data_IF_765752204600
#
_entry.id   IF_765752204600
#
_cell.length_a   1.000
_cell.length_b   1.000
_cell.length_c   1.000
_cell.angle_alpha   90.00
_cell.angle_beta   90.00
_cell.angle_gamma   90.00
#
_symmetry.space_group_name_H-M   'P 1'
#
loop_
_entity.id
_entity.type
_entity.pdbx_description
1 polymer ?
#
# COMPACT_ATOMS: atom_id res chain seq x y z
N UNK A 1 24.81 30.47 40.82
CA UNK A 1 24.15 30.84 39.31
C UNK A 1 23.77 29.16 38.59
N UNK A 2 24.82 28.10 39.03
CA UNK A 2 24.82 27.00 38.49
C UNK A 2 24.22 26.20 39.07
N UNK A 3 23.50 26.17 40.01
CA UNK A 3 22.30 25.41 39.74
C UNK A 3 20.69 25.22 39.70
N UNK A 4 20.54 26.73 39.22
CA UNK A 4 19.23 26.97 39.24
C UNK A 4 19.06 26.88 37.46
N UNK A 5 20.25 27.04 36.90
CA UNK A 5 20.57 26.26 35.20
C UNK A 5 20.74 23.99 35.28
N UNK A 6 21.14 23.72 36.34
CA UNK A 6 20.97 22.34 36.02
C UNK A 6 19.40 21.46 36.15
N UNK A 7 18.58 22.82 37.30
CA UNK A 7 17.16 22.62 37.86
C UNK A 7 16.28 22.98 36.93
N UNK A 8 16.80 23.67 36.02
CA UNK A 8 15.93 23.86 34.88
C UNK A 8 15.92 23.06 33.57
N UNK A 9 17.62 22.67 32.94
CA UNK A 9 17.82 21.62 32.06
C UNK A 9 16.95 20.03 32.79
N UNK A 10 17.17 19.82 33.93
CA UNK A 10 16.06 18.44 34.39
C UNK A 10 14.96 18.73 34.00
N UNK A 11 14.51 19.28 34.72
CA UNK A 11 12.50 20.09 34.47
C UNK A 11 12.30 19.66 32.47
N UNK A 12 13.03 20.34 31.82
CA UNK A 12 12.55 20.44 30.71
C UNK A 12 13.07 19.54 29.90
N UNK A 13 14.33 18.11 30.26
CA UNK A 13 14.39 16.77 30.20
C UNK A 13 13.53 15.82 30.15
N UNK A 14 12.52 16.12 31.75
CA UNK A 14 11.65 15.56 31.88
C UNK A 14 10.46 15.81 31.44
N UNK A 15 10.04 16.81 31.02
CA UNK A 15 8.58 17.12 29.97
C UNK A 15 8.74 16.52 28.69
N UNK A 16 10.04 16.91 27.68
CA UNK A 16 10.35 15.98 26.81
C UNK A 16 9.83 14.69 26.54
N UNK A 17 11.07 13.84 27.65
CA UNK A 17 10.37 12.31 27.98
C UNK A 17 9.18 12.47 27.97
N UNK A 18 8.23 12.87 28.67
CA UNK A 18 6.96 12.34 29.40
C UNK A 18 5.94 12.92 27.53
N UNK A 19 6.55 13.87 27.03
CA UNK A 19 5.81 14.33 25.73
C UNK A 19 5.82 13.05 24.64
N UNK A 20 7.48 12.90 24.54
CA UNK A 20 7.54 11.53 23.81
C UNK A 20 7.35 10.00 23.86
N UNK A 21 6.58 9.79 25.23
CA UNK A 21 6.33 8.88 25.59
C UNK A 21 4.47 8.26 25.66
N UNK A 22 4.11 9.91 25.59
CA UNK A 22 2.90 10.41 25.28
C UNK A 22 2.53 9.82 24.03
N UNK A 23 3.37 10.50 22.97
CA UNK A 23 3.16 10.48 21.33
C UNK A 23 3.72 9.54 20.50
N UNK A 24 4.97 8.70 21.55
CA UNK A 24 5.38 7.19 20.92
C UNK A 24 3.59 6.07 21.60
N UNK A 25 3.14 6.79 22.72
CA UNK A 25 1.96 5.32 23.46
C UNK A 25 1.11 5.87 22.31
N UNK A 26 0.27 7.16 22.05
CA UNK A 26 -0.50 7.30 21.13
C UNK A 26 -0.58 6.77 19.92
N UNK A 27 1.14 6.67 19.12
CA UNK A 27 0.96 6.07 17.86
C UNK A 27 0.64 4.47 17.88
N UNK A 28 0.97 3.77 19.21
CA UNK A 28 0.76 2.38 19.31
C UNK A 28 -0.41 1.79 19.61
N UNK A 29 -1.49 2.70 20.07
CA UNK A 29 -2.58 1.95 20.27
C UNK A 29 -3.38 1.69 18.71
N UNK A 30 -4.29 0.32 19.55
CA UNK A 30 -4.93 -0.36 18.39
C UNK A 30 -5.46 0.78 16.97
N UNK A 31 -5.29 0.28 15.98
CA UNK A 31 -5.92 1.55 14.82
C UNK A 31 -6.66 0.77 13.84
N UNK A 32 -7.51 1.35 13.20
CA UNK A 32 -8.01 0.61 12.15
C UNK A 32 -7.01 0.46 10.79
N UNK A 33 -6.84 -0.31 9.89
CA UNK A 33 -5.94 -0.99 8.43
C UNK A 33 -6.18 0.01 7.41
N UNK A 34 -7.85 0.44 7.56
CA UNK A 34 -8.04 1.31 6.55
C UNK A 34 -7.03 2.53 6.51
N UNK A 35 -6.57 2.87 5.61
CA UNK A 35 -5.97 4.41 5.18
C UNK A 35 -4.34 3.91 4.27
N UNK A 36 -3.89 5.08 4.36
CA UNK A 36 -2.67 5.25 3.62
C UNK A 36 -1.15 4.51 4.24
N UNK A 37 -0.01 3.64 3.84
CA UNK A 37 0.69 3.78 4.30
C UNK A 37 2.20 3.53 2.99
N UNK A 38 3.01 4.18 3.29
CA UNK A 38 4.44 3.86 3.01
C UNK A 38 4.72 2.52 3.03
N UNK A 39 4.93 1.95 1.49
CA UNK A 39 4.99 0.39 1.02
C UNK A 39 6.36 -0.21 1.74
N UNK A 40 7.27 1.18 1.49
CA UNK A 40 8.83 0.77 1.77
C UNK A 40 9.25 -0.49 1.44
N UNK A 41 9.75 -1.50 1.79
CA UNK A 41 10.12 -2.45 1.03
C UNK A 41 9.45 -3.58 0.77
N UNK A 42 8.02 -3.79 1.36
CA UNK A 42 7.01 -4.99 1.13
C UNK A 42 6.67 -5.01 -0.16
N UNK A 43 6.11 -4.15 -0.56
CA UNK A 43 6.16 -3.76 -2.21
C UNK A 43 6.99 -2.25 -2.64
N UNK A 44 7.79 -2.79 -3.60
CA UNK A 44 8.27 -1.64 -4.40
C UNK A 44 8.55 -2.09 -6.08
N UNK A 45 8.57 -0.58 -6.55
CA UNK A 45 8.56 -0.45 -8.11
C UNK A 45 9.86 -0.47 -8.28
N UNK A 46 10.60 -0.74 -9.57
CA UNK A 46 12.16 -0.95 -10.32
C UNK A 46 11.97 0.19 -10.04
N UNK A 47 11.20 1.35 -10.31
CA UNK A 47 11.42 2.80 -10.78
C UNK A 47 11.51 3.59 -9.23
N UNK A 48 12.47 4.77 -9.40
CA UNK A 48 12.80 5.66 -8.10
C UNK A 48 11.69 6.16 -7.88
N UNK A 49 10.91 5.98 -7.15
CA UNK A 49 9.81 6.27 -6.70
C UNK A 49 9.14 5.96 -5.52
N UNK A 50 8.37 6.70 -5.05
CA UNK A 50 8.14 6.51 -3.82
C UNK A 50 6.79 5.88 -3.70
N UNK A 51 6.72 4.30 -3.25
CA UNK A 51 5.57 3.24 -2.82
C UNK A 51 4.70 3.58 -2.08
N UNK A 52 3.40 3.32 -2.21
CA UNK A 52 2.39 3.50 -1.07
C UNK A 52 1.42 2.54 -1.10
N UNK A 53 0.89 1.67 -0.36
CA UNK A 53 -0.09 1.04 -0.21
C UNK A 53 -1.26 1.64 0.32
N UNK A 54 -2.76 1.41 0.00
CA UNK A 54 -3.58 2.46 0.18
C UNK A 54 -4.89 0.90 0.31
N UNK A 55 -4.92 0.63 1.89
CA UNK A 55 -6.36 -0.52 2.27
C UNK A 55 -7.55 0.88 2.56
N UNK A 56 -8.33 -0.29 1.57
CA UNK A 56 -10.17 0.93 1.15
C UNK A 56 -11.13 -0.42 0.87
N UNK A 57 -12.31 -0.15 1.90
CA UNK A 57 -13.42 -0.86 1.82
C UNK A 57 -13.20 -2.62 0.95
N UNK A 58 -12.19 -2.99 1.54
CA UNK A 58 -11.82 -4.12 1.58
C UNK A 58 -10.78 -4.81 0.27
N UNK A 59 -10.01 -3.29 0.03
CA UNK A 59 -9.46 -3.38 -1.08
C UNK A 59 -7.79 -2.99 -1.11
N UNK A 60 -7.12 -3.57 -1.83
CA UNK A 60 -5.89 -2.98 -1.77
C UNK A 60 -5.09 -2.65 -2.52
N UNK A 61 -4.70 -1.47 -2.94
CA UNK A 61 -3.87 -0.64 -3.76
C UNK A 61 -2.55 -0.22 -3.87
N UNK A 62 -1.62 -0.55 -4.95
CA UNK A 62 -0.12 0.33 -5.05
C UNK A 62 -0.63 1.69 -5.34
N UNK A 63 0.52 2.51 -5.05
CA UNK A 63 0.37 4.12 -5.46
C UNK A 63 1.95 4.12 -5.80
N UNK A 64 2.56 4.64 -7.19
CA UNK A 64 3.96 4.62 -6.68
C UNK A 64 4.03 6.45 -7.76
N UNK A 65 4.57 7.05 -6.99
CA UNK A 65 4.72 8.57 -7.28
C UNK A 65 5.26 8.87 -8.82
N UNK A 66 5.71 7.74 -9.37
CA UNK A 66 6.39 8.04 -10.75
C UNK A 66 5.52 7.29 -12.14
N UNK A 67 3.93 6.65 -11.32
CA UNK A 67 3.56 5.60 -12.03
C UNK A 67 1.80 6.10 -11.71
N UNK A 68 1.47 6.89 -12.40
CA UNK A 68 -0.33 6.81 -12.42
C UNK A 68 -1.22 5.96 -13.57
N UNK A 69 -1.55 5.27 -13.51
CA UNK A 69 -2.51 5.08 -12.26
C UNK A 69 -2.15 4.21 -11.71
N UNK A 70 -2.79 4.44 -10.31
CA UNK A 70 -2.45 3.02 -8.85
C UNK A 70 -2.86 1.67 -9.68
N UNK A 71 -2.14 0.55 -8.94
CA UNK A 71 -2.73 -0.68 -9.47
C UNK A 71 -2.98 -1.24 -8.40
N UNK A 72 -4.43 -1.81 -8.69
CA UNK A 72 -5.33 -2.65 -7.75
C UNK A 72 -4.32 -4.46 -7.62
N UNK A 73 -3.73 -4.24 -6.47
CA UNK A 73 -2.95 -5.54 -5.71
C UNK A 73 -4.09 -6.83 -5.89
N UNK A 74 -4.69 -6.50 -4.89
CA UNK A 74 -5.64 -7.75 -4.26
C UNK A 74 -6.88 -6.88 -3.59
N UNK A 75 -7.37 -7.71 -2.58
CA UNK A 75 -8.35 -7.48 -1.52
C UNK A 75 -7.74 -8.07 0.25
N UNK A 76 -8.33 -7.46 1.07
CA UNK A 76 -7.91 -8.04 2.26
C UNK A 76 -9.16 -8.37 3.04
N UNK A 77 -8.84 -9.01 4.24
CA UNK A 77 -9.64 -9.43 5.26
C UNK A 77 -9.57 -9.06 6.66
N UNK A 78 -10.31 -8.78 7.38
CA UNK A 78 -9.82 -8.35 8.91
C UNK A 78 -10.56 -9.75 9.65
N UNK A 79 -9.99 -10.27 10.13
CA UNK A 79 -10.33 -11.36 11.17
C UNK A 79 -11.05 -10.97 12.31
N UNK A 80 -11.28 -11.84 13.24
CA UNK A 80 -12.23 -11.52 14.72
C UNK A 80 -10.78 -11.65 15.46
N UNK A 81 -9.62 -11.79 15.34
CA UNK A 81 -8.68 -11.33 16.34
C UNK A 81 -8.32 -10.24 16.00
N UNK A 82 -8.81 -9.14 15.10
CA UNK A 82 -8.24 -7.72 14.22
C UNK A 82 -7.00 -8.28 13.60
N UNK A 83 -6.57 -9.15 13.21
CA UNK A 83 -5.60 -9.70 12.30
C UNK A 83 -6.05 -9.23 10.37
N UNK A 84 -5.30 -8.91 9.45
CA UNK A 84 -5.78 -8.35 8.78
C UNK A 84 -4.72 -9.28 7.70
N UNK A 85 -5.53 -10.17 6.73
CA UNK A 85 -4.82 -10.88 5.87
C UNK A 85 -5.22 -10.12 3.92
N UNK A 86 -3.88 -10.06 3.80
CA UNK A 86 -3.84 -9.68 2.08
C UNK A 86 -3.92 -10.72 0.97
N UNK A 87 -5.04 -10.62 0.27
CA UNK A 87 -4.82 -12.04 -0.66
C UNK A 87 -4.58 -10.83 -2.22
N UNK A 88 -3.84 -11.66 -3.06
CA UNK A 88 -3.67 -10.88 -4.34
C UNK A 88 -4.90 -11.31 -5.15
N UNK A 89 -5.03 -9.85 -6.04
CA UNK A 89 -5.89 -10.01 -7.57
C UNK A 89 -5.22 -11.15 -8.47
N UNK A 90 -5.85 -12.55 -8.65
CA UNK A 90 -5.56 -13.65 -9.31
C UNK A 90 -5.24 -12.80 -11.12
N UNK A 91 -4.12 -13.19 -11.58
CA UNK A 91 -4.03 -12.71 -13.12
C UNK A 91 -4.97 -13.02 -13.93
N UNK A 92 -5.08 -14.46 -13.73
CA UNK A 92 -6.13 -14.90 -14.91
C UNK A 92 -7.63 -15.60 -14.01
N UNK A 93 -8.91 -15.39 -14.93
CA UNK A 93 -10.16 -15.80 -14.44
C UNK A 93 -9.80 -17.48 -14.02
N UNK A 94 -10.20 -17.54 -13.20
CA UNK A 94 -9.93 -18.70 -12.15
C UNK A 94 -8.81 -19.39 -11.29
N UNK A 95 -8.13 -18.36 -11.48
CA UNK A 95 -7.00 -19.42 -10.76
C UNK A 95 -8.08 -18.60 -8.88
N UNK A 96 -7.07 -19.49 -8.04
CA UNK A 96 -6.67 -18.93 -7.18
C UNK A 96 -6.09 -17.94 -6.21
N UNK A 97 -7.16 -17.18 -5.47
CA UNK A 97 -6.56 -16.05 -4.60
C UNK A 97 -5.22 -16.41 -3.84
N UNK A 98 -4.27 -16.04 -3.76
CA UNK A 98 -3.11 -16.27 -2.90
C UNK A 98 -2.95 -15.17 -1.81
N UNK A 99 -2.55 -15.68 -0.39
CA UNK A 99 -2.24 -14.74 0.63
C UNK A 99 -0.46 -14.29 0.21
N UNK A 100 -1.01 -12.97 0.22
CA UNK A 100 1.10 -12.26 0.15
C UNK A 100 1.78 -12.34 1.33
N UNK A 101 0.74 -11.44 2.22
CA UNK A 101 0.66 -10.85 3.55
C UNK A 101 -0.13 -10.77 4.85
N UNK A 102 0.48 -11.00 6.01
CA UNK A 102 -0.44 -10.45 6.90
C UNK A 102 -0.35 -9.40 7.46
N UNK A 103 -1.13 -8.50 8.56
CA UNK A 103 -1.08 -7.77 9.18
C UNK A 103 -1.48 -7.87 11.11
N UNK A 104 -0.48 -8.33 11.61
CA UNK A 104 -0.99 -8.71 13.45
C UNK A 104 -1.24 -7.22 13.73
N UNK A 105 -1.97 -6.59 14.39
CA UNK A 105 -3.09 -5.96 15.16
C UNK A 105 -2.45 -4.32 14.74
N UNK A 106 -3.08 -3.80 13.93
CA UNK A 106 -2.59 -2.52 13.37
C UNK A 106 -2.83 -1.42 13.98
N UNK A 107 -1.69 -0.75 14.31
CA UNK A 107 -1.98 0.60 14.96
C UNK A 107 -2.22 1.79 14.04
N UNK A 108 -2.36 3.13 15.26
CA UNK A 108 -2.11 4.55 14.58
C UNK A 108 -1.66 5.00 13.52
N UNK A 109 -0.47 4.52 14.21
CA UNK A 109 0.71 5.34 13.33
C UNK A 109 1.51 4.48 12.61
N UNK A 110 1.60 3.07 12.60
CA UNK A 110 2.31 2.12 11.75
C UNK A 110 1.55 0.61 12.51
N UNK A 111 2.30 -0.47 11.51
CA UNK A 111 1.68 -1.63 11.30
C UNK A 111 2.78 -2.46 10.61
N UNK A 112 2.78 -3.42 11.39
CA UNK A 112 3.59 -4.81 10.88
C UNK A 112 3.44 -5.87 9.88
N UNK A 113 4.06 -5.58 8.36
CA UNK A 113 3.27 -6.58 7.66
C UNK A 113 4.56 -7.93 7.50
N UNK A 114 3.69 -9.03 7.49
CA UNK A 114 4.79 -10.10 7.54
C UNK A 114 4.39 -11.37 6.27
N UNK A 115 5.50 -11.52 5.87
CA UNK A 115 5.48 -11.93 4.05
C UNK A 115 5.56 -13.47 4.66
N UNK A 116 4.24 -14.59 4.06
CA UNK A 116 4.13 -16.08 4.16
C UNK A 116 5.33 -16.57 4.26
N UNK A 117 6.06 -16.34 2.78
CA UNK A 117 7.17 -17.11 2.27
C UNK A 117 8.43 -16.86 2.83
N UNK A 118 8.56 -15.39 2.98
CA UNK A 118 10.35 -14.89 3.74
C UNK A 118 10.38 -15.02 5.42
N UNK A 119 9.10 -14.96 6.16
CA UNK A 119 9.11 -15.10 7.55
C UNK A 119 9.47 -13.48 8.10
N UNK A 120 9.84 -12.78 6.81
CA UNK A 120 10.34 -11.14 7.45
C UNK A 120 9.24 -10.00 7.45
N UNK A 121 9.26 -9.49 8.66
CA UNK A 121 8.11 -8.72 8.94
C UNK A 121 8.96 -7.04 8.66
N UNK A 122 7.65 -5.99 7.86
CA UNK A 122 8.30 -4.60 7.49
C UNK A 122 7.25 -4.13 8.54
N UNK A 123 8.22 -2.67 8.50
CA UNK A 123 7.50 -2.08 9.10
C UNK A 123 6.49 -0.82 8.48
N UNK A 124 5.39 -0.75 8.06
CA UNK A 124 4.55 0.15 7.27
C UNK A 124 4.31 1.36 7.84
N UNK A 125 4.64 2.62 8.01
CA UNK A 125 4.43 3.78 8.61
C UNK A 125 2.94 4.22 7.55
N UNK A 126 2.28 5.02 8.81
CA UNK A 126 1.02 5.42 8.44
C UNK A 126 0.92 6.76 7.85
N UNK A 127 1.06 7.04 6.76
CA UNK A 127 0.70 8.77 6.31
C UNK A 127 -0.66 9.26 6.93
N UNK A 128 -0.06 10.44 7.77
CA UNK A 128 -1.35 11.57 8.52
C UNK A 128 -2.25 11.75 7.29
N UNK A 129 -3.76 11.80 7.70
CA UNK A 129 -4.71 12.28 6.39
C UNK A 129 -4.42 13.69 6.33
N UNK A 130 -4.06 14.42 7.26
CA UNK A 130 -3.46 16.03 6.69
C UNK A 130 -2.57 16.06 5.49
N UNK A 131 -1.70 14.92 5.02
CA UNK A 131 -0.82 15.15 4.32
C UNK A 131 -1.75 15.48 3.03
N UNK A 132 -1.06 16.13 1.85
CA UNK A 132 -1.68 16.13 0.59
C UNK A 132 -1.56 14.40 -0.16
N UNK A 133 -0.14 14.08 0.18
CA UNK A 133 -0.02 12.53 -0.38
C UNK A 133 -1.27 11.56 -0.36
N UNK A 134 -1.68 11.58 0.88
CA UNK A 134 -3.00 11.22 1.22
C UNK A 134 -4.13 11.14 0.75
N UNK A 135 -4.50 12.99 0.40
CA UNK A 135 -5.50 13.55 -0.21
C UNK A 135 -5.20 13.01 -1.74
N UNK A 136 -3.97 13.53 -2.43
CA UNK A 136 -3.91 12.79 -3.93
C UNK A 136 -4.22 11.15 -3.84
N UNK A 137 -3.77 10.14 -3.38
CA UNK A 137 -3.45 9.37 -3.48
C UNK A 137 -5.21 8.37 -3.42
N UNK A 138 -6.08 9.63 -2.47
CA UNK A 138 -7.05 8.86 -2.15
C UNK A 138 -8.06 8.80 -3.45
N UNK A 139 -7.92 10.00 -4.38
CA UNK A 139 -8.37 10.50 -5.18
C UNK A 139 -8.19 9.96 -6.53
N UNK A 140 -7.07 9.34 -6.68
CA UNK A 140 -6.50 8.91 -8.30
C UNK A 140 -7.44 7.52 -8.65
N UNK A 141 -7.46 7.32 -9.98
CA UNK A 141 -8.02 6.15 -10.50
C UNK A 141 -7.32 4.58 -10.04
N UNK A 142 -8.15 3.59 -9.60
CA UNK A 142 -6.97 2.47 -9.52
C UNK A 142 -7.47 1.12 -11.17
N UNK A 143 -6.11 0.99 -11.34
CA UNK A 143 -6.55 0.30 -12.43
C UNK A 143 -6.14 -1.05 -12.03
N UNK A 144 -7.02 -1.77 -12.31
CA UNK A 144 -6.09 -3.87 -12.73
C UNK A 144 -6.23 -4.58 -14.27
N UNK A 145 -5.14 -5.63 -14.26
CA UNK A 145 -4.73 -6.52 -15.56
C UNK A 145 -4.99 -7.14 -15.05
N UNK A 146 -6.18 -8.18 -15.98
CA UNK A 146 -6.29 -9.36 -15.76
C UNK A 146 -6.02 -10.26 -17.05
N UNK A 147 -6.01 -11.05 -17.44
CA UNK A 147 -5.64 -12.31 -18.67
C UNK A 147 -7.42 -12.87 -18.79
N UNK A 148 -8.77 -12.38 -19.93
CA UNK A 148 -9.65 -13.13 -20.07
C UNK A 148 -9.43 -14.58 -20.60
N UNK A 149 -8.14 -14.38 -21.59
CA UNK A 149 -7.93 -16.06 -22.01
C UNK A 149 -6.10 -15.99 -22.10
N UNK A 150 -6.14 -17.06 -22.60
CA UNK A 150 -4.31 -17.26 -23.14
C UNK A 150 -3.44 -15.73 -24.19
N UNK A 151 -4.51 -14.68 -24.68
CA UNK A 151 -4.26 -13.82 -25.77
C UNK A 151 -5.18 -12.76 -25.40
N UNK A 152 -5.69 -12.29 -24.49
CA UNK A 152 -6.33 -11.11 -24.22
C UNK A 152 -5.87 -10.70 -23.06
N UNK A 153 -5.66 -9.53 -22.66
CA UNK A 153 -5.50 -9.06 -21.46
C UNK A 153 -6.82 -7.38 -21.43
N UNK A 154 -7.13 -7.80 -20.45
CA UNK A 154 -8.52 -6.82 -19.90
C UNK A 154 -8.32 -6.02 -19.01
N UNK A 155 -7.97 -4.95 -18.82
CA UNK A 155 -7.48 -3.65 -17.70
C UNK A 155 -8.73 -2.66 -17.76
N UNK A 156 -9.11 -2.86 -16.57
CA UNK A 156 -10.45 -2.57 -15.83
C UNK A 156 -9.90 -1.07 -15.03
N UNK A 157 -10.76 0.26 -15.70
CA UNK A 157 -10.17 1.13 -14.49
C UNK A 157 -10.98 1.36 -13.61
N UNK A 158 -11.24 1.98 -12.02
CA UNK A 158 -12.09 2.08 -11.11
C UNK A 158 -12.02 3.65 -10.77
N UNK A 159 -12.68 4.26 -9.98
CA UNK A 159 -12.37 5.83 -9.32
C UNK A 159 -12.02 5.30 -7.88
N UNK A 160 -11.60 6.34 -6.91
CA UNK A 160 -11.80 6.06 -5.50
C UNK A 160 -12.27 5.56 -4.58
N UNK A 161 -13.95 5.39 -5.38
CA UNK A 161 -14.94 4.75 -4.45
C UNK A 161 -15.12 3.12 -4.96
N UNK A 162 -14.23 2.62 -5.89
CA UNK A 162 -13.90 1.26 -6.82
C UNK A 162 -15.54 1.33 -7.38
N UNK A 163 -15.71 1.81 -8.17
CA UNK A 163 -16.74 1.62 -8.78
C UNK A 163 -16.34 1.64 -10.32
N UNK A 164 -16.33 0.76 -11.19
CA UNK A 164 -16.28 0.59 -12.48
C UNK A 164 -16.20 1.87 -13.71
N UNK A 165 -15.18 2.42 -13.72
CA UNK A 165 -15.27 3.78 -14.94
C UNK A 165 -15.01 3.09 -16.48
N UNK A 166 -14.22 2.40 -16.63
CA UNK A 166 -13.99 1.78 -18.26
C UNK A 166 -13.24 0.61 -18.33
N UNK A 167 -13.57 0.09 -18.99
CA UNK A 167 -12.41 -1.53 -19.64
C UNK A 167 -11.86 -1.14 -20.72
N UNK A 168 -10.84 -1.44 -21.04
CA UNK A 168 -9.92 -1.97 -22.41
C UNK A 168 -9.16 -3.41 -22.45
N UNK A 169 -9.82 -3.54 -23.46
CA UNK A 169 -9.16 -5.02 -24.34
C UNK A 169 -8.16 -5.03 -25.35
N UNK A 170 -7.22 -5.75 -25.09
CA UNK A 170 -5.84 -6.02 -25.90
C UNK A 170 -5.56 -7.05 -26.06
N UNK A 171 -5.63 -7.19 -27.72
CA UNK A 171 -5.08 -8.50 -28.08
C UNK A 171 -3.85 -9.05 -28.30
N UNK A 172 -3.07 -9.90 -27.76
CA UNK A 172 -1.91 -9.99 -27.89
C UNK A 172 -1.18 -10.94 -28.90
N UNK A 173 -2.32 -11.77 -29.77
CA UNK A 173 -1.64 -11.72 -31.25
C UNK A 173 -1.34 -10.89 -31.94
N UNK A 174 -1.71 -9.51 -31.99
CA UNK A 174 -1.31 -8.78 -33.20
C UNK A 174 0.02 -7.76 -32.60
N UNK A 175 0.87 -8.39 -31.63
CA UNK A 175 2.23 -7.71 -31.03
C UNK A 175 3.25 -8.56 -31.81
N UNK A 176 2.95 -10.05 -32.01
CA UNK A 176 3.77 -10.93 -32.83
C UNK A 176 3.81 -10.90 -34.22
N UNK A 177 2.71 -10.13 -34.68
CA UNK A 177 2.70 -9.45 -35.95
C UNK A 177 3.52 -8.15 -36.16
N UNK A 178 3.70 -7.72 -35.32
CA UNK A 178 4.77 -6.23 -35.30
C UNK A 178 5.48 -6.04 -35.46
N UNK A 179 6.35 -7.40 -34.52
CA UNK A 179 7.65 -7.44 -33.88
C UNK A 179 8.79 -8.27 -35.20
N UNK A 180 7.77 -9.07 -35.99
CA UNK A 180 8.36 -9.64 -36.91
C UNK A 180 8.47 -9.08 -38.25
N UNK A 181 7.94 -7.50 -38.54
CA UNK A 181 8.03 -6.53 -39.68
C UNK A 181 8.40 -5.74 -39.53
N UNK A 182 9.62 -5.05 -38.57
CA UNK A 182 10.74 -4.93 -38.46
C UNK A 182 11.76 -5.01 -39.39
N UNK A 183 12.12 -4.78 -40.02
CA UNK A 183 13.24 -5.17 -41.07
C UNK A 183 14.83 -4.69 -40.54
N UNK A 184 16.00 -5.34 -40.51
CA UNK A 184 17.19 -4.88 -40.21
C UNK A 184 17.55 -3.99 -41.02
N UNK A 185 17.75 -2.23 -40.58
CA UNK A 185 18.06 -1.23 -40.84
C UNK A 185 19.33 -1.12 -40.15
#
# INVERSE_FOLDING_TARGET
MKSKRRVFVIKTALVIVIVLVAVVGGLSLPGKVEGVYSAGKLIQCACDGTDYIRFHGGWVAHYSTNHEPANLIGRYEIRPDESVVVYITPFRKGDPEEIVFTIDQPRIGFSFATIMEEDKSYLLMRVPVSDDIEDMISHQDVMQVSMSDEDTLVTTFYNSEHVEIREEVKSLKNKKAEQDVAPDG
#
